data_IF_348371030108
#
_entry.id   IF_348371030108
#
_cell.length_a   1.000
_cell.length_b   1.000
_cell.length_c   1.000
_cell.angle_alpha   90.00
_cell.angle_beta   90.00
_cell.angle_gamma   90.00
#
_symmetry.space_group_name_H-M   'P 1'
#
loop_
_entity.id
_entity.type
_entity.pdbx_description
1 polymer ?
#
# COMPACT_ATOMS: atom_id res chain seq x y z
N UNK A 1 6.95 -17.85 -0.98
CA UNK A 1 6.51 -16.29 -1.96
C UNK A 1 6.09 -16.39 -3.16
N UNK A 2 6.32 -17.76 -3.78
CA UNK A 2 4.99 -18.11 -5.26
C UNK A 2 3.47 -18.16 -5.01
N UNK A 3 2.61 -18.46 -3.62
CA UNK A 3 1.68 -18.08 -3.37
C UNK A 3 1.18 -17.06 -3.46
N UNK A 4 1.95 -15.75 -2.76
CA UNK A 4 1.86 -14.41 -2.43
C UNK A 4 1.88 -13.80 -4.27
N UNK A 5 2.78 -13.72 -4.51
CA UNK A 5 3.13 -13.81 -6.17
C UNK A 5 1.87 -13.89 -6.95
N UNK A 6 2.15 -15.13 -6.49
CA UNK A 6 0.19 -15.43 -8.04
C UNK A 6 -0.48 -14.87 -7.55
N UNK A 7 -1.07 -14.26 -6.01
CA UNK A 7 -2.44 -14.10 -5.80
C UNK A 7 -2.13 -12.42 -5.98
N UNK A 8 -0.80 -11.87 -5.93
CA UNK A 8 -0.60 -10.15 -6.77
C UNK A 8 -0.87 -10.14 -8.34
N UNK A 9 -0.22 -11.62 -8.76
CA UNK A 9 -0.93 -11.54 -10.26
C UNK A 9 1.18 -10.97 -10.58
N UNK A 10 1.87 -11.20 -10.15
CA UNK A 10 3.04 -10.23 -9.99
C UNK A 10 3.99 -11.13 -9.63
N UNK A 11 5.68 -11.18 -10.38
CA UNK A 11 6.21 -12.09 -10.50
C UNK A 11 7.68 -10.81 -9.98
N UNK A 12 8.08 -10.68 -9.12
CA UNK A 12 8.79 -10.01 -8.64
C UNK A 12 10.57 -10.26 -9.28
N UNK A 13 10.89 -9.33 -10.11
CA UNK A 13 12.57 -9.11 -11.06
C UNK A 13 13.32 -9.78 -10.06
N UNK A 14 13.28 -9.43 -8.39
CA UNK A 14 14.52 -10.10 -7.57
C UNK A 14 13.64 -9.98 -6.32
N UNK A 15 13.85 -11.15 -5.95
CA UNK A 15 13.00 -12.14 -4.63
C UNK A 15 13.88 -11.62 -3.39
N UNK A 16 14.75 -10.47 -3.67
CA UNK A 16 15.22 -10.23 -2.26
C UNK A 16 14.61 -8.91 -1.92
N UNK A 17 13.42 -8.34 -2.71
CA UNK A 17 12.81 -7.59 -2.45
C UNK A 17 11.35 -7.79 -2.16
N UNK A 18 10.87 -8.92 -2.16
CA UNK A 18 9.73 -9.45 -1.37
C UNK A 18 9.68 -10.02 -0.04
N UNK A 19 11.17 -10.47 0.07
CA UNK A 19 11.33 -11.06 1.14
C UNK A 19 11.80 -9.54 2.14
N UNK A 20 12.39 -8.67 1.50
CA UNK A 20 12.67 -7.41 2.63
C UNK A 20 11.27 -7.34 2.90
N UNK A 21 10.53 -6.61 2.26
CA UNK A 21 9.00 -6.09 2.35
C UNK A 21 8.02 -6.81 2.99
N UNK A 22 8.17 -8.10 3.47
CA UNK A 22 7.50 -8.94 4.19
C UNK A 22 8.43 -8.90 5.56
N UNK A 23 9.33 -8.49 5.71
CA UNK A 23 10.15 -8.32 7.10
C UNK A 23 10.29 -7.41 8.18
N UNK A 24 9.68 -7.65 8.98
CA UNK A 24 9.34 -6.71 10.36
C UNK A 24 10.71 -6.84 10.93
N UNK A 25 10.87 -4.92 11.64
CA UNK A 25 11.62 -4.36 12.28
C UNK A 25 12.16 -5.49 13.17
N UNK A 26 11.38 -6.28 13.92
CA UNK A 26 11.74 -6.96 15.36
C UNK A 26 12.29 -8.62 14.86
N UNK A 27 12.11 -8.71 13.64
CA UNK A 27 12.75 -10.01 13.00
C UNK A 27 14.17 -9.95 12.42
N UNK A 28 14.28 -8.89 11.95
CA UNK A 28 16.28 -8.67 11.40
C UNK A 28 16.00 -6.83 11.17
N UNK A 29 17.23 -6.49 11.00
CA UNK A 29 17.96 -5.14 10.75
C UNK A 29 17.65 -4.61 9.19
N UNK A 30 18.09 -5.31 8.53
CA UNK A 30 17.16 -5.66 7.42
C UNK A 30 15.57 -5.58 7.34
N UNK A 31 14.92 -4.73 6.94
CA UNK A 31 13.48 -4.56 7.41
C UNK A 31 12.51 -3.62 6.28
N UNK A 32 11.46 -3.63 6.07
CA UNK A 32 10.22 -2.78 5.40
C UNK A 32 10.27 -1.49 5.89
N UNK A 33 10.19 -0.92 6.59
CA UNK A 33 10.29 0.48 7.09
C UNK A 33 10.32 1.48 6.03
N UNK A 34 11.79 1.31 5.12
CA UNK A 34 11.86 1.93 3.78
C UNK A 34 11.04 1.79 2.99
N UNK A 35 10.53 0.55 2.54
CA UNK A 35 9.47 -0.17 1.41
C UNK A 35 8.67 0.56 1.84
N UNK A 36 8.16 0.71 3.03
CA UNK A 36 6.65 1.17 3.69
C UNK A 36 6.31 2.59 3.44
N UNK A 37 7.26 3.28 4.12
CA UNK A 37 7.53 4.60 3.77
C UNK A 37 7.45 5.29 2.13
N UNK A 38 8.11 4.56 0.92
CA UNK A 38 7.73 4.83 -0.08
C UNK A 38 6.42 4.03 -0.94
N UNK A 39 5.84 3.06 -0.09
CA UNK A 39 4.84 2.42 -0.70
C UNK A 39 3.49 3.58 -0.07
N UNK A 40 3.20 4.10 1.08
CA UNK A 40 2.86 5.30 1.47
C UNK A 40 2.15 6.30 0.78
N UNK A 41 3.75 6.50 0.02
CA UNK A 41 3.30 7.87 -0.77
C UNK A 41 3.01 7.23 -2.03
N UNK A 42 2.94 6.25 -2.67
CA UNK A 42 2.16 5.49 -3.72
C UNK A 42 1.17 5.32 -4.02
N UNK A 43 0.61 4.80 -2.63
CA UNK A 43 -0.71 4.09 -2.51
C UNK A 43 -1.39 5.62 -2.32
N UNK A 44 -1.17 6.40 -1.35
CA UNK A 44 -2.03 7.95 -1.31
C UNK A 44 -1.97 8.37 -2.19
N UNK A 45 -1.39 8.37 -3.64
CA UNK A 45 -1.28 8.95 -4.68
C UNK A 45 -2.28 8.41 -5.64
N UNK A 46 -2.22 6.87 -5.94
CA UNK A 46 -3.44 5.62 -6.20
C UNK A 46 -4.50 6.48 -6.10
N UNK A 47 -4.78 6.16 -4.42
CA UNK A 47 -5.97 6.83 -4.06
C UNK A 47 -6.40 8.04 -3.91
N UNK A 48 -5.61 9.34 -4.02
CA UNK A 48 -6.36 10.12 -4.20
C UNK A 48 -6.56 10.53 -6.14
N UNK A 49 -5.46 10.11 -6.95
CA UNK A 49 -6.08 10.22 -8.48
C UNK A 49 -7.04 9.29 -8.25
N UNK A 50 -7.66 8.17 -8.42
CA UNK A 50 -9.04 7.53 -8.04
C UNK A 50 -10.23 8.65 -7.89
N UNK A 51 -9.90 8.72 -6.61
CA UNK A 51 -11.03 10.02 -6.39
C UNK A 51 -11.26 10.82 -6.82
N UNK A 52 -9.90 11.84 -7.67
CA UNK A 52 -10.37 12.72 -7.90
C UNK A 52 -10.91 12.83 -9.38
N UNK A 53 -10.71 11.50 -10.42
CA UNK A 53 -11.22 11.63 -11.31
C UNK A 53 -13.10 10.61 -10.66
N UNK A 54 -13.32 9.98 -9.80
CA UNK A 54 -14.62 9.20 -9.52
C UNK A 54 -15.02 10.49 -8.89
N UNK A 55 -14.87 11.76 -8.75
CA UNK A 55 -15.78 12.11 -7.87
C UNK A 55 -15.46 14.00 -8.17
N UNK A 56 -15.73 14.52 -9.52
CA UNK A 56 -15.36 15.58 -9.92
C UNK A 56 -15.87 16.75 -9.50
N UNK A 57 -16.81 16.45 -8.50
CA UNK A 57 -18.22 17.77 -7.83
C UNK A 57 -17.51 17.96 -6.07
N UNK A 58 -16.73 16.97 -5.49
CA UNK A 58 -16.24 16.93 -4.37
C UNK A 58 -14.77 18.00 -4.39
N UNK A 59 -15.19 18.94 -2.98
CA UNK A 59 -14.27 19.50 -3.08
C UNK A 59 -12.81 18.78 -2.24
N UNK A 60 -11.63 20.01 -2.30
CA UNK A 60 -9.87 18.89 -1.72
C UNK A 60 -10.68 18.79 -0.23
N UNK A 61 -10.92 19.30 0.62
CA UNK A 61 -10.99 18.78 1.86
C UNK A 61 -11.97 17.62 2.47
N UNK A 62 -12.81 16.99 1.39
CA UNK A 62 -14.27 16.10 1.49
C UNK A 62 -12.79 15.00 0.87
N UNK A 63 -12.46 15.04 -0.37
CA UNK A 63 -11.53 14.24 -0.88
C UNK A 63 -10.12 13.87 -0.34
N UNK A 64 -9.74 14.70 0.69
CA UNK A 64 -8.23 14.53 1.40
C UNK A 64 -9.03 13.74 2.88
N UNK A 65 -10.48 13.98 3.21
CA UNK A 65 -10.85 13.22 4.42
C UNK A 65 -11.11 11.34 4.00
N UNK A 66 -11.15 11.38 2.65
CA UNK A 66 -11.55 10.36 1.70
C UNK A 66 -10.71 9.30 1.62
N UNK A 67 -9.45 10.03 1.26
CA UNK A 67 -8.63 9.63 1.12
C UNK A 67 -7.69 9.11 2.41
N UNK A 68 -7.79 9.87 3.58
CA UNK A 68 -7.48 9.39 5.19
C UNK A 68 -8.38 8.50 5.29
N UNK A 69 -9.36 7.68 5.08
CA UNK A 69 -9.96 6.76 5.76
C UNK A 69 -9.38 5.70 4.64
N UNK A 70 -9.48 5.32 2.95
CA UNK A 70 -9.35 4.29 2.73
C UNK A 70 -7.75 4.29 2.91
N UNK A 71 -6.57 4.98 3.15
CA UNK A 71 -5.21 4.35 3.44
C UNK A 71 -4.98 4.41 4.81
N UNK A 72 -6.30 4.22 5.85
CA UNK A 72 -5.82 4.02 7.46
C UNK A 72 -5.04 2.55 7.30
N UNK A 73 -4.48 2.36 8.28
CA UNK A 73 -3.68 1.10 8.69
C UNK A 73 -5.04 -0.26 9.05
N UNK A 74 -6.30 0.46 9.70
CA UNK A 74 -7.36 -0.99 9.67
C UNK A 74 -7.55 -1.03 8.52
N UNK A 75 -8.36 -0.27 7.31
CA UNK A 75 -8.64 -0.52 6.35
C UNK A 75 -7.75 -1.30 5.15
N UNK A 76 -6.52 -0.98 5.33
CA UNK A 76 -5.53 -1.83 4.59
C UNK A 76 -5.23 -2.80 5.35
N UNK A 77 -5.07 -3.38 6.39
CA UNK A 77 -5.05 -4.20 7.54
C UNK A 77 -6.14 -5.86 7.23
N UNK A 78 -7.11 -4.94 6.82
CA UNK A 78 -8.71 -5.80 6.46
C UNK A 78 -8.41 -6.29 5.27
N UNK A 79 -8.01 -5.45 4.20
CA UNK A 79 -7.90 -5.74 2.63
C UNK A 79 -6.82 -7.09 2.68
N UNK A 80 -5.51 -6.56 3.81
CA UNK A 80 -4.32 -7.37 3.60
C UNK A 80 -4.22 -9.13 3.83
N UNK A 81 -5.85 -9.49 4.39
CA UNK A 81 -6.76 -10.92 4.71
C UNK A 81 -7.32 -11.42 3.93
N UNK A 82 -8.03 -10.37 3.26
CA UNK A 82 -8.36 -11.27 2.14
C UNK A 82 -7.28 -11.74 1.12
#
# INVERSE_FOLDING_TARGET
MDKLERKLGYQFKDAGLINLALTHRSANSKHNERLEFLGDSILSFVIADDLYHRFPKVNEGDMSRMRATLVRGHTLAELGRE
#
